data_IF_300654509026
#
_entry.id   IF_300654509026
#
_cell.length_a   1.000
_cell.length_b   1.000
_cell.length_c   1.000
_cell.angle_alpha   90.00
_cell.angle_beta   90.00
_cell.angle_gamma   90.00
#
_symmetry.space_group_name_H-M   'P 1'
#
loop_
_entity.id
_entity.type
_entity.pdbx_description
1 polymer ?
#
# COMPACT_ATOMS: atom_id res chain seq x y z
N UNK A 1 -3.38 -12.30 10.10
CA UNK A 1 -3.51 -12.08 8.67
C UNK A 1 -2.21 -13.79 8.60
N UNK A 2 -2.35 -14.55 8.09
CA UNK A 2 -1.07 -15.28 8.12
C UNK A 2 0.05 -15.42 7.68
N UNK A 3 1.44 -15.45 7.85
CA UNK A 3 2.33 -15.35 7.78
C UNK A 3 2.41 -15.67 5.71
N UNK A 4 1.56 -16.40 5.57
CA UNK A 4 1.58 -17.08 4.19
C UNK A 4 1.37 -16.24 3.05
N UNK A 5 0.23 -14.85 3.66
CA UNK A 5 -0.23 -14.02 2.72
C UNK A 5 0.76 -13.18 2.33
N UNK A 6 1.72 -12.20 3.16
CA UNK A 6 3.15 -11.32 3.29
C UNK A 6 4.28 -12.22 2.34
N UNK A 7 4.33 -13.84 2.52
CA UNK A 7 5.11 -14.60 2.40
C UNK A 7 5.06 -15.07 0.39
N UNK A 8 3.34 -14.62 0.09
CA UNK A 8 3.40 -14.84 -1.00
C UNK A 8 3.07 -13.39 -1.77
N UNK A 9 2.68 -12.43 -1.01
CA UNK A 9 3.16 -11.26 -1.77
C UNK A 9 4.43 -10.95 -2.09
N UNK A 10 5.64 -11.73 -1.36
CA UNK A 10 6.69 -11.46 -1.49
C UNK A 10 7.42 -12.01 -2.72
N UNK A 11 6.66 -13.39 -3.08
CA UNK A 11 7.21 -14.45 -3.89
C UNK A 11 6.65 -14.15 -5.27
N UNK A 12 5.20 -13.89 -5.16
CA UNK A 12 4.49 -13.79 -6.16
C UNK A 12 4.03 -12.22 -6.77
N UNK A 13 4.51 -11.61 -5.96
CA UNK A 13 3.39 -10.16 -6.55
C UNK A 13 4.29 -9.35 -7.35
N UNK A 14 3.44 -8.87 -7.92
CA UNK A 14 3.72 -7.63 -9.25
C UNK A 14 4.42 -6.37 -8.67
N UNK A 15 5.23 -6.19 -8.59
CA UNK A 15 5.62 -4.74 -8.34
C UNK A 15 4.99 -3.59 -9.07
N UNK A 16 4.29 -2.66 -8.20
CA UNK A 16 3.25 -1.28 -8.63
C UNK A 16 4.59 -0.39 -8.03
N UNK A 17 5.25 0.75 -8.82
CA UNK A 17 5.92 1.70 -8.40
C UNK A 17 5.23 3.21 -8.44
N UNK A 18 4.15 3.09 -9.10
CA UNK A 18 3.50 4.36 -8.82
C UNK A 18 2.16 4.27 -7.71
N UNK A 19 2.35 5.51 -7.11
CA UNK A 19 0.80 5.57 -5.85
C UNK A 19 -0.17 5.58 -6.58
N UNK A 20 -0.36 6.20 -7.55
CA UNK A 20 -1.45 6.14 -8.35
C UNK A 20 -2.10 4.94 -8.55
N UNK A 21 -1.43 4.04 -8.82
CA UNK A 21 -1.75 2.46 -9.27
C UNK A 21 -1.96 1.58 -8.32
N UNK A 22 -2.07 2.38 -6.93
CA UNK A 22 -2.17 1.00 -5.85
C UNK A 22 -3.90 0.65 -5.90
N UNK A 23 -4.37 -0.26 -5.85
CA UNK A 23 -5.82 -0.56 -5.45
C UNK A 23 -5.88 -1.51 -3.89
N UNK A 24 -6.82 -0.84 -3.41
CA UNK A 24 -7.69 -2.23 -2.08
C UNK A 24 -7.26 -3.30 -2.51
N UNK A 25 -6.18 -4.21 -1.74
CA UNK A 25 -5.84 -5.66 -1.20
C UNK A 25 -4.04 -5.54 -1.74
N UNK A 26 -3.34 -4.13 -2.42
CA UNK A 26 -2.08 -4.26 -2.72
C UNK A 26 -1.16 -3.98 -0.99
N UNK A 27 -0.19 -4.82 -0.86
CA UNK A 27 0.69 -4.74 0.12
C UNK A 27 1.66 -3.49 0.00
N UNK A 28 1.28 -2.24 0.34
CA UNK A 28 2.21 -0.91 0.19
C UNK A 28 3.54 -0.88 1.28
N UNK A 29 4.67 -0.75 0.84
CA UNK A 29 5.56 -0.22 1.33
C UNK A 29 5.81 1.43 1.34
N UNK A 30 5.81 2.18 2.43
CA UNK A 30 6.12 3.77 2.82
C UNK A 30 6.94 3.30 3.68
N UNK A 31 8.50 4.60 3.18
CA UNK A 31 9.13 5.15 3.81
C UNK A 31 8.81 6.57 4.21
N UNK A 32 9.42 6.67 6.02
CA UNK A 32 9.24 8.71 6.14
C UNK A 32 10.83 8.11 6.74
N UNK A 33 11.11 10.09 7.20
CA UNK A 33 12.00 10.53 7.76
C UNK A 33 12.58 9.78 9.25
N UNK A 34 11.98 8.85 9.67
CA UNK A 34 11.95 7.73 10.91
C UNK A 34 11.36 6.63 11.06
N UNK A 35 10.77 6.12 10.24
CA UNK A 35 9.77 5.16 10.11
C UNK A 35 9.84 4.86 8.42
N UNK A 36 9.39 2.81 8.64
CA UNK A 36 8.88 2.19 7.72
C UNK A 36 7.48 1.36 7.73
N UNK A 37 6.58 1.47 6.98
CA UNK A 37 5.49 1.15 7.49
C UNK A 37 5.34 0.34 6.01
N UNK A 38 4.76 -0.84 5.88
CA UNK A 38 4.00 -1.85 5.73
C UNK A 38 2.69 -2.60 6.01
N UNK A 39 1.84 -2.54 4.67
CA UNK A 39 0.39 -2.68 5.51
C UNK A 39 -0.20 -3.22 3.63
N UNK A 40 -1.35 -4.06 3.96
CA UNK A 40 -2.29 -4.06 3.03
C UNK A 40 -3.39 -2.87 2.98
N UNK A 41 -3.47 -2.57 1.84
CA UNK A 41 -4.37 -1.39 1.47
C UNK A 41 -5.97 -1.92 1.52
N UNK A 42 -6.58 -1.36 2.34
CA UNK A 42 -7.97 -1.58 2.66
C UNK A 42 -8.58 -0.95 2.10
N UNK A 43 -8.77 0.58 2.04
CA UNK A 43 -9.27 1.65 1.40
C UNK A 43 -7.86 2.18 0.41
N UNK A 44 -8.56 2.78 -0.54
CA UNK A 44 -7.69 3.81 -1.25
C UNK A 44 -8.30 4.93 -1.37
N UNK A 45 -8.33 5.85 -0.91
CA UNK A 45 -8.76 7.20 -1.40
C UNK A 45 -7.95 8.28 -2.04
N UNK A 46 -8.30 8.85 -2.92
CA UNK A 46 -7.88 10.10 -4.43
C UNK A 46 -8.63 10.94 -3.84
N UNK A 47 -7.94 12.16 -3.86
CA UNK A 47 -8.50 13.59 -3.35
C UNK A 47 -7.15 14.35 -4.27
N UNK A 48 -7.55 15.08 -5.17
CA UNK A 48 -6.59 16.62 -5.15
C UNK A 48 -5.40 16.07 -5.58
N UNK A 49 -4.55 16.65 -4.79
CA UNK A 49 -3.22 15.87 -5.01
C UNK A 49 -2.69 14.81 -4.14
N UNK A 50 -3.69 14.67 -3.33
CA UNK A 50 -3.40 13.51 -2.15
C UNK A 50 -3.60 12.25 -2.20
N UNK A 51 -3.02 10.83 -1.89
CA UNK A 51 -3.26 9.53 -1.89
C UNK A 51 -3.61 9.36 0.00
N UNK A 52 -4.57 8.72 -0.44
CA UNK A 52 -5.40 8.15 1.53
C UNK A 52 -5.06 6.51 1.58
N UNK A 53 -4.25 6.24 1.77
CA UNK A 53 -3.66 4.38 2.64
C UNK A 53 -4.52 3.86 3.24
N UNK A 54 -5.34 3.23 3.66
CA UNK A 54 -5.86 2.79 4.87
C UNK A 54 -5.67 1.52 5.28
N UNK A 55 -5.07 1.32 6.41
CA UNK A 55 -5.05 -0.44 6.58
C UNK A 55 -6.15 -0.95 7.06
N UNK A 56 -6.94 0.21 7.53
CA UNK A 56 -8.50 -0.30 8.14
C UNK A 56 -9.30 0.87 8.60
N UNK A 57 -10.33 0.75 8.93
CA UNK A 57 -11.28 2.00 8.81
C UNK A 57 -10.72 3.10 9.88
N UNK A 58 -10.32 2.92 10.67
CA UNK A 58 -9.68 4.12 11.59
C UNK A 58 -8.16 4.61 11.39
N UNK A 59 -7.10 3.81 10.66
CA UNK A 59 -5.93 4.67 10.22
C UNK A 59 -6.00 4.60 9.11
N UNK A 60 -5.53 5.88 8.45
CA UNK A 60 -4.84 6.04 7.25
C UNK A 60 -3.14 6.91 7.11
N UNK A 61 -2.67 6.62 6.18
CA UNK A 61 -1.52 7.35 5.39
C UNK A 61 -2.12 7.87 4.25
N UNK A 62 -1.13 9.46 4.45
CA UNK A 62 -1.55 10.24 3.21
C UNK A 62 -0.09 9.88 2.91
N UNK A 63 -0.38 10.12 1.42
CA UNK A 63 1.11 10.43 0.39
C UNK A 63 0.38 11.99 -0.52
N UNK A 64 1.46 12.33 -0.77
CA UNK A 64 1.41 14.34 -0.53
C UNK A 64 0.73 15.14 -0.16
N UNK A 65 0.85 16.88 -0.79
CA UNK A 65 0.57 17.57 0.29
C UNK A 65 1.83 17.74 1.41
N UNK A 66 1.75 17.68 2.54
CA UNK A 66 2.09 18.08 3.75
C UNK A 66 2.60 17.21 4.27
N UNK A 67 2.60 15.71 3.82
CA UNK A 67 3.30 14.61 4.23
C UNK A 67 4.59 14.51 4.41
N UNK A 68 5.45 13.80 5.49
CA UNK A 68 6.65 13.38 5.01
C UNK A 68 6.85 11.83 4.51
N UNK A 69 6.28 11.42 4.60
CA UNK A 69 5.98 9.84 3.56
C UNK A 69 6.01 9.87 2.16
N UNK A 70 6.79 8.88 1.78
CA UNK A 70 7.47 8.66 0.78
C UNK A 70 6.33 7.15 0.11
N UNK A 71 6.12 7.06 -1.22
CA UNK A 71 5.53 5.41 -1.83
C UNK A 71 7.11 5.04 -2.34
N UNK A 72 7.30 3.70 -1.39
CA UNK A 72 8.55 3.12 -2.00
C UNK A 72 8.27 2.30 -3.07
N UNK A 73 6.87 1.13 -2.75
CA UNK A 73 6.38 0.65 -3.78
C UNK A 73 4.73 -0.04 -3.13
N UNK A 74 4.43 -1.13 -4.25
CA UNK A 74 3.46 -1.73 -3.50
C UNK A 74 3.51 -3.28 -4.13
N UNK A 75 2.89 -4.41 -3.69
CA UNK A 75 2.83 -5.78 -4.36
C UNK A 75 1.32 -5.65 -4.31
N UNK A 76 0.71 -6.27 -5.68
CA UNK A 76 -0.19 -6.65 -6.43
C UNK A 76 0.14 -8.30 -6.41
N UNK A 77 -0.79 -9.28 -5.73
CA UNK A 77 -1.06 -10.56 -5.55
C UNK A 77 -1.98 -10.86 -6.61
N UNK A 78 -1.89 -11.31 -7.92
CA UNK A 78 -3.08 -11.53 -8.40
C UNK A 78 -3.78 -12.88 -7.93
N UNK A 79 -5.04 -12.31 -7.31
CA UNK A 79 -6.21 -13.49 -6.64
C UNK A 79 -6.41 -14.57 -7.99
N UNK A 80 -5.95 -15.52 -8.46
CA UNK A 80 -6.61 -16.18 -9.71
C UNK A 80 -8.11 -16.16 -9.49
N UNK A 81 -8.80 -15.70 -10.06
CA UNK A 81 -10.19 -15.97 -10.64
C UNK A 81 -9.87 -17.36 -10.68
N UNK A 82 -10.57 -18.04 -9.00
CA UNK A 82 -11.26 -19.28 -9.19
C UNK A 82 -12.22 -19.29 -9.53
#
# INVERSE_FOLDING_TARGET
>A
MSANVWDRAIREGRRIDHADCVSAGDFVFLSGPRTVIAFQAVHVTRQDDIILLSPNAVRSYQLGGASQLRFEFALRVNEGVQ
#
